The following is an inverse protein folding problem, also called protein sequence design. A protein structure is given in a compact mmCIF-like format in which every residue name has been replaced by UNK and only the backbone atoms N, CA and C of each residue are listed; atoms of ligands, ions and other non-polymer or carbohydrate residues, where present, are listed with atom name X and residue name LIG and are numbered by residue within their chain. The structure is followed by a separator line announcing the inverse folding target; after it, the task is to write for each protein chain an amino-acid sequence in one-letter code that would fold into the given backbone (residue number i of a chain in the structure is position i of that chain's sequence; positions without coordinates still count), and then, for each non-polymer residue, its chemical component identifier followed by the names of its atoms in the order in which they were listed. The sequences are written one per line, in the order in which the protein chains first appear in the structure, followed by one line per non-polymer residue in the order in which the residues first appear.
data_IF_851081807733
#
_entry.id   IF_851081807733
#
_cell.length_a   1.000
_cell.length_b   1.000
_cell.length_c   1.000
_cell.angle_alpha   90.00
_cell.angle_beta   90.00
_cell.angle_gamma   90.00
#
_symmetry.space_group_name_H-M   'P 1'
#
loop_
_entity.id
_entity.type
_entity.pdbx_description
1 polymer ?
#
# COMPACT_ATOMS: atom_id res chain seq x y z
N UNK A 1 32.09 -7.96 14.87
CA UNK A 1 31.84 -6.87 14.40
C UNK A 1 30.29 -7.38 14.70
N UNK A 2 29.84 -6.33 14.97
CA UNK A 2 28.27 -6.72 15.45
C UNK A 2 27.29 -6.48 14.41
N UNK A 3 26.45 -7.58 13.70
CA UNK A 3 25.42 -7.07 12.39
C UNK A 3 24.38 -5.90 12.52
N UNK A 4 25.02 -4.84 12.21
CA UNK A 4 24.63 -3.63 12.02
C UNK A 4 23.16 -3.89 11.52
N UNK A 5 22.14 -3.80 12.12
CA UNK A 5 20.75 -3.88 11.39
C UNK A 5 20.64 -2.63 10.32
N UNK A 6 19.49 -3.66 9.10
CA UNK A 6 19.73 -2.83 8.05
C UNK A 6 18.69 -1.55 8.38
N UNK A 7 19.39 -0.41 8.22
CA UNK A 7 18.67 0.72 7.67
C UNK A 7 17.46 0.91 7.47
N UNK A 8 15.94 0.92 7.25
CA UNK A 8 14.61 0.91 6.97
C UNK A 8 14.53 2.37 6.69
N UNK A 9 14.38 2.83 4.67
CA UNK A 9 13.89 4.11 4.74
C UNK A 9 12.69 4.13 4.09
N UNK A 10 11.76 4.78 4.54
CA UNK A 10 10.31 4.89 3.98
C UNK A 10 10.42 7.07 3.00
N UNK A 11 10.01 6.46 2.15
CA UNK A 11 9.77 7.39 1.14
C UNK A 11 8.76 8.61 0.81
N UNK A 12 8.90 9.63 1.02
CA UNK A 12 7.47 10.26 0.89
C UNK A 12 7.91 11.28 -0.61
N UNK A 13 6.99 11.04 -1.51
CA UNK A 13 7.58 11.73 -2.75
C UNK A 13 6.56 12.69 -3.08
N UNK A 14 7.19 14.27 -3.24
CA UNK A 14 6.37 15.17 -3.78
C UNK A 14 6.11 14.87 -5.08
N UNK A 15 5.52 16.46 -5.53
CA UNK A 15 5.37 15.84 -7.11
C UNK A 15 6.56 16.07 -7.88
N UNK A 16 7.63 17.41 -7.64
CA UNK A 16 9.03 16.94 -8.27
C UNK A 16 9.73 16.06 -7.65
N UNK A 17 9.31 15.18 -6.90
CA UNK A 17 10.39 14.59 -5.95
C UNK A 17 10.99 13.29 -6.66
N UNK A 18 10.10 12.72 -7.82
CA UNK A 18 10.23 11.57 -8.66
C UNK A 18 12.09 11.36 -8.68
N UNK A 19 13.03 12.50 -9.20
CA UNK A 19 14.66 12.17 -9.42
C UNK A 19 14.91 12.05 -8.17
N UNK A 20 14.97 12.62 -7.06
CA UNK A 20 15.12 12.36 -5.75
C UNK A 20 14.88 10.96 -5.30
N UNK A 21 13.59 11.16 -5.36
CA UNK A 21 12.66 9.38 -4.81
C UNK A 21 13.93 8.15 -5.33
N UNK A 22 14.21 8.47 -6.99
CA UNK A 22 14.86 6.94 -7.45
C UNK A 22 16.05 7.57 -7.48
N UNK A 23 16.57 8.48 -7.04
CA UNK A 23 18.11 8.55 -6.26
C UNK A 23 18.66 7.89 -4.93
N UNK A 24 17.49 8.17 -4.07
CA UNK A 24 17.08 7.48 -2.78
C UNK A 24 17.64 6.26 -2.79
N UNK A 25 16.12 5.71 -3.84
CA UNK A 25 16.13 4.43 -3.73
C UNK A 25 17.30 3.46 -4.14
N UNK A 26 17.81 3.66 -4.91
CA UNK A 26 18.90 3.43 -5.58
C UNK A 26 20.47 3.51 -4.13
N UNK A 27 20.36 4.50 -3.95
CA UNK A 27 21.34 5.14 -2.70
C UNK A 27 21.53 3.48 -1.84
N UNK A 28 20.01 3.60 -1.11
CA UNK A 28 19.36 2.32 -0.29
C UNK A 28 19.97 0.86 -0.49
N UNK A 29 19.50 0.67 -1.76
CA UNK A 29 20.25 -0.91 -2.49
C UNK A 29 21.64 -0.76 -2.40
N UNK A 30 22.49 0.58 -2.77
CA UNK A 30 23.84 0.39 -2.75
C UNK A 30 24.24 0.58 -1.40
N UNK A 31 23.57 0.97 -0.34
CA UNK A 31 24.06 0.84 0.83
C UNK A 31 23.67 -0.77 1.73
N UNK A 32 22.99 -1.84 0.99
CA UNK A 32 22.46 -2.59 1.39
C UNK A 32 21.29 -2.39 2.80
N UNK A 33 20.67 -1.67 2.10
CA UNK A 33 19.63 -0.87 3.06
C UNK A 33 18.40 -1.25 2.85
N UNK A 34 16.98 -1.27 3.12
CA UNK A 34 15.92 -1.39 2.74
C UNK A 34 14.74 -0.69 2.76
N UNK A 35 13.97 -0.25 1.35
CA UNK A 35 12.95 0.80 2.03
C UNK A 35 11.31 -0.01 2.40
N UNK A 36 11.21 0.89 3.68
CA UNK A 36 10.10 0.84 4.57
C UNK A 36 8.85 0.57 3.41
N UNK A 37 7.69 -0.10 4.45
CA UNK A 37 6.41 -0.40 3.67
C UNK A 37 5.54 0.70 4.77
N UNK A 38 5.82 1.09 5.82
CA UNK A 38 5.21 1.51 6.80
C UNK A 38 6.02 2.87 7.45
N UNK A 39 5.30 3.53 8.36
CA UNK A 39 5.54 4.49 9.09
C UNK A 39 6.69 3.88 10.29
N UNK A 40 5.88 2.64 10.89
CA UNK A 40 6.28 2.01 12.10
C UNK A 40 7.21 1.10 11.68
N UNK A 41 7.91 1.09 10.21
CA UNK A 41 8.78 -0.07 9.96
C UNK A 41 10.02 0.82 9.50
N UNK A 42 10.09 1.97 9.36
CA UNK A 42 10.80 3.22 8.79
C UNK A 42 11.63 3.57 10.22
N UNK A 43 13.08 3.34 10.11
CA UNK A 43 14.15 4.20 10.57
C UNK A 43 14.44 5.66 9.89
N UNK A 44 13.89 6.00 8.79
CA UNK A 44 14.30 6.94 8.14
C UNK A 44 13.34 7.49 7.49
N UNK A 45 12.61 8.70 7.47
CA UNK A 45 11.78 9.45 6.77
C UNK A 45 12.37 10.14 5.21
N UNK A 46 12.67 9.93 4.55
CA UNK A 46 13.06 10.77 3.11
C UNK A 46 12.16 11.38 2.35
N UNK A 47 12.29 12.58 2.74
CA UNK A 47 10.93 13.92 1.87
C UNK A 47 12.15 14.08 0.97
N UNK A 48 11.50 13.49 -0.64
CA UNK A 48 12.26 14.29 -2.17
C UNK A 48 10.87 15.05 -2.84
N UNK A 49 11.76 15.91 -2.74
CA UNK A 49 11.12 17.53 -3.92
C UNK A 49 10.63 18.50 -3.06
N UNK A 50 10.72 19.14 -3.50
CA UNK A 50 10.61 20.95 -3.04
C UNK A 50 9.52 21.19 -2.85
N UNK A 51 8.42 21.52 -3.75
CA UNK A 51 7.13 21.76 -3.47
C UNK A 51 6.55 22.17 -2.56
N UNK A 52 5.49 23.01 -2.08
CA UNK A 52 5.28 23.08 -0.56
C UNK A 52 3.95 22.85 -0.63
N UNK A 53 3.76 21.73 0.48
CA UNK A 53 2.17 20.78 0.36
C UNK A 53 2.75 19.40 0.97
N UNK A 54 1.71 18.78 2.08
CA UNK A 54 1.74 17.97 2.68
C UNK A 54 2.58 17.83 3.93
N UNK A 55 3.26 18.71 4.46
CA UNK A 55 3.99 19.01 5.55
C UNK A 55 3.07 18.66 6.52
N UNK A 56 1.82 18.99 6.61
CA UNK A 56 0.81 17.97 7.70
C UNK A 56 1.12 16.58 7.86
N UNK A 57 1.06 15.96 6.38
CA UNK A 57 1.06 14.22 5.98
C UNK A 57 2.33 13.90 6.39
N UNK A 58 3.08 14.81 6.27
CA UNK A 58 4.93 14.24 6.75
C UNK A 58 5.24 14.27 8.38
N UNK A 59 4.32 15.54 8.49
CA UNK A 59 4.44 15.49 10.32
C UNK A 59 3.62 14.19 10.91
N UNK A 60 2.39 13.95 10.52
CA UNK A 60 1.77 12.59 10.81
C UNK A 60 2.69 11.39 11.04
N UNK A 61 3.04 11.13 9.59
CA UNK A 61 4.35 10.38 9.42
C UNK A 61 5.04 9.82 10.05
N UNK A 62 6.03 11.00 9.93
CA UNK A 62 7.02 11.24 10.99
C UNK A 62 6.93 10.90 12.69
N UNK A 63 5.89 11.42 13.16
CA UNK A 63 5.12 11.11 14.21
C UNK A 63 4.66 9.58 14.97
N UNK A 64 4.74 8.86 13.58
CA UNK A 64 4.34 7.41 13.40
C UNK A 64 5.56 6.68 13.36
N UNK A 65 6.39 7.29 13.09
CA UNK A 65 7.89 6.07 13.40
C UNK A 65 8.50 5.80 14.93
N UNK A 66 8.58 4.90 14.88
CA UNK A 66 9.44 4.72 16.40
C UNK A 66 10.74 5.11 16.37
N UNK A 67 11.51 5.46 17.50
CA UNK A 67 12.81 5.85 17.50
C UNK A 67 13.62 4.58 18.19
N UNK A 68 15.21 4.65 17.58
CA UNK A 68 15.83 5.77 16.75
C UNK A 68 15.05 5.91 15.33
N UNK A 69 15.37 7.57 14.85
CA UNK A 69 14.49 7.73 13.76
C UNK A 69 15.00 9.11 13.42
N UNK A 70 15.13 8.99 12.05
CA UNK A 70 15.68 10.20 11.50
C UNK A 70 14.99 10.70 10.29
N UNK A 71 15.15 12.36 9.95
CA UNK A 71 14.40 12.65 8.53
C UNK A 71 15.24 13.63 7.89
N UNK A 72 15.24 13.09 6.64
CA UNK A 72 15.57 14.18 5.37
C UNK A 72 15.10 14.64 4.88
N UNK A 73 15.04 15.69 4.23
CA UNK A 73 14.32 16.78 3.44
C UNK A 73 15.36 17.40 2.11
N UNK A 74 14.86 16.45 0.81
CA UNK A 74 16.24 16.03 -0.31
C UNK A 74 14.98 16.62 -1.57
N UNK A 75 15.84 18.09 -1.81
CA UNK A 75 15.63 18.89 -2.98
C UNK A 75 16.80 18.60 -4.00
N UNK A 76 16.34 19.61 -5.01
CA UNK A 76 17.49 19.53 -6.15
C UNK A 76 19.20 19.79 -5.94
N UNK A 77 19.86 19.03 -6.98
CA UNK A 77 21.75 19.06 -6.27
C UNK A 77 21.76 18.54 -4.87
N UNK A 78 20.91 17.62 -4.16
CA UNK A 78 21.60 17.10 -2.52
C UNK A 78 22.50 16.01 -3.08
N UNK A 79 23.88 16.09 -2.39
CA UNK A 79 24.09 14.59 -2.27
C UNK A 79 23.62 13.55 -1.77
N UNK A 80 22.34 13.01 -2.61
CA UNK A 80 21.79 12.15 -1.39
C UNK A 80 22.21 10.84 -1.00
N UNK A 81 23.44 10.27 -1.23
CA UNK A 81 24.62 9.38 -0.63
C UNK A 81 24.82 9.83 0.88
N UNK A 82 25.54 11.52 0.72
CA UNK A 82 25.88 11.81 1.99
C UNK A 82 24.95 12.27 2.74
N UNK A 83 24.01 12.34 2.77
CA UNK A 83 22.74 12.86 3.70
C UNK A 83 21.76 11.33 3.89
N UNK A 84 22.19 10.33 3.48
CA UNK A 84 21.76 9.02 4.13
C UNK A 84 22.92 8.59 4.93
N UNK A 85 23.72 8.64 4.88
CA UNK A 85 25.20 8.79 6.06
C UNK A 85 24.79 9.44 6.82
N UNK A 86 24.56 10.87 6.77
CA UNK A 86 24.36 11.64 8.36
C UNK A 86 23.33 11.38 9.25
N UNK A 87 21.76 10.79 8.10
CA UNK A 87 20.94 10.31 8.60
C UNK A 87 21.19 8.92 9.63
N UNK A 88 22.22 7.55 8.60
CA UNK A 88 22.89 6.95 9.72
C UNK A 88 23.06 7.29 10.98
N UNK A 89 24.14 8.25 10.87
CA UNK A 89 25.11 8.75 12.19
C UNK A 89 23.87 9.06 13.29
N UNK A 90 22.94 9.89 12.51
CA UNK A 90 22.17 10.29 13.56
C UNK A 90 20.87 9.44 14.28
N UNK A 91 21.24 8.16 13.61
CA UNK A 91 20.27 6.93 14.34
C UNK A 91 21.61 6.79 15.55
N UNK A 92 22.58 6.78 15.14
CA UNK A 92 23.61 6.30 16.44
C UNK A 92 24.18 7.54 17.47
N UNK A 93 23.34 8.76 17.07
CA UNK A 93 23.40 9.32 18.40
C UNK A 93 22.45 9.33 19.49
N UNK A 94 23.07 9.07 19.90
CA UNK A 94 22.06 8.82 21.58
C UNK A 94 21.26 10.20 22.17
N UNK A 95 21.93 11.19 22.09
CA UNK A 95 21.67 12.46 22.97
C UNK A 95 20.62 13.18 21.74
N UNK A 96 20.61 13.45 20.64
CA UNK A 96 19.32 13.56 19.50
C UNK A 96 18.73 12.57 19.74
N UNK A 97 18.57 11.23 19.96
CA UNK A 97 17.47 10.38 19.61
C UNK A 97 16.61 10.26 21.05
N UNK A 98 17.29 10.62 22.64
CA UNK A 98 16.76 11.19 23.71
C UNK A 98 15.95 12.10 23.46
N UNK A 99 16.66 13.48 23.15
CA UNK A 99 15.62 14.74 22.53
C UNK A 99 14.42 14.43 21.77
N UNK A 100 14.63 13.73 20.98
CA UNK A 100 13.56 13.50 19.70
C UNK A 100 12.38 12.76 20.62
N UNK A 101 12.62 11.53 21.27
CA UNK A 101 11.60 10.72 22.32
C UNK A 101 10.85 11.76 23.46
N UNK A 102 11.67 12.12 23.80
CA UNK A 102 11.22 13.48 24.94
C UNK A 102 10.28 14.34 24.30
N UNK A 103 10.23 14.75 23.04
CA UNK A 103 9.78 15.65 22.37
C UNK A 103 8.25 15.12 21.66
N UNK A 104 8.29 13.52 21.51
CA UNK A 104 7.54 13.06 21.06
C UNK A 104 6.63 12.90 22.06
N UNK A 105 6.99 12.30 23.70
CA UNK A 105 6.29 12.12 25.05
C UNK A 105 5.79 13.53 24.82
N UNK A 106 5.73 14.75 25.40
CA UNK A 106 5.19 16.06 25.54
C UNK A 106 4.01 16.52 24.14
N UNK A 107 4.41 15.99 23.10
CA UNK A 107 3.44 16.11 22.28
C UNK A 107 2.12 15.23 22.08
N UNK A 108 2.65 13.84 22.87
CA UNK A 108 1.53 12.69 23.22
C UNK A 108 0.57 13.39 24.07
N UNK A 109 1.07 13.95 25.36
CA UNK A 109 0.57 14.56 26.81
C UNK A 109 -0.02 15.62 26.11
N UNK A 110 0.35 16.67 25.44
CA UNK A 110 -0.66 17.62 25.02
C UNK A 110 -1.98 17.43 24.48
N UNK A 111 -2.10 16.46 23.48
CA UNK A 111 -2.92 16.05 22.88
C UNK A 111 -3.87 14.88 23.68
N UNK A 112 -3.38 14.67 25.08
CA UNK A 112 -4.54 13.89 25.74
C UNK A 112 -4.75 15.49 26.84
N UNK A 113 -4.40 16.18 27.02
CA UNK A 113 -4.79 16.98 27.90
C UNK A 113 -5.88 17.89 27.10
N UNK A 114 -5.97 17.82 25.77
CA UNK A 114 -7.10 18.84 25.22
C UNK A 114 -8.12 17.86 25.15
N UNK A 115 -8.13 16.28 25.40
CA UNK A 115 -9.28 15.62 25.41
C UNK A 115 -10.23 15.61 27.01
N UNK A 116 -9.34 15.99 27.94
CA UNK A 116 -9.74 15.94 29.75
C UNK A 116 -10.67 16.64 30.03
N UNK A 117 -10.39 17.98 29.12
CA UNK A 117 -11.38 19.46 29.06
C UNK A 117 -12.33 19.43 29.25
N UNK A 118 -12.78 18.57 28.48
CA UNK A 118 -14.23 17.92 27.99
C UNK A 118 -15.14 17.21 29.19
N UNK A 119 -14.61 17.31 30.03
CA UNK A 119 -15.36 16.67 31.32
C UNK A 119 -16.10 16.79 32.51
N UNK A 120 -15.28 18.97 32.72
CA UNK A 120 -15.32 19.03 33.95
C UNK A 120 -16.32 20.12 34.26
N UNK A 121 -17.11 20.40 33.20
CA UNK A 121 -18.53 21.17 33.29
C UNK A 121 -19.72 20.40 33.23
N UNK A 122 -19.79 19.60 34.22
CA UNK A 122 -20.77 18.94 34.88
C UNK A 122 -21.11 19.36 36.18
N UNK A 123 -20.65 20.90 36.51
CA UNK A 123 -21.60 21.14 37.61
C UNK A 123 -23.05 21.22 37.95
N UNK A 124 -23.38 19.97 38.73
CA UNK A 124 -24.89 19.77 38.66
C UNK A 124 -25.06 19.39 40.45
N UNK A 125 -26.05 20.64 40.54
CA UNK A 125 -26.69 20.85 41.59
C UNK A 125 -26.85 20.29 43.04
N UNK A 126 -26.85 21.50 43.65
CA UNK A 126 -27.32 21.13 45.47
C UNK A 126 -28.75 20.37 45.68
N UNK A 127 -28.37 19.59 46.50
CA UNK A 127 -29.40 17.82 47.71
C UNK A 127 -28.89 18.20 48.76
N UNK A 128 -29.37 19.32 49.85
CA UNK A 128 -28.67 18.96 51.04
C UNK A 128 -29.53 17.64 51.81
N UNK A 129 -28.47 16.86 52.83
CA UNK A 129 -28.72 16.42 53.92
C UNK A 129 -29.67 15.29 54.39
N UNK A 130 -29.90 14.41 55.95
CA UNK A 130 -28.54 14.81 56.83
C UNK A 130 -27.87 13.12 57.29
N UNK A 131 -27.28 13.45 58.27
CA UNK A 131 -26.03 12.57 59.03
C UNK A 131 -27.33 11.27 59.41
N UNK A 132 -25.80 10.48 59.55
CA UNK A 132 -26.53 9.63 60.32
C UNK A 132 -24.65 8.79 61.14
N UNK A 133 -24.51 9.16 62.28
CA UNK A 133 -23.55 8.56 63.14
C UNK A 133 -23.85 6.79 63.46
N UNK A 134 -22.99 6.05 63.25
CA UNK A 134 -23.07 4.51 63.95
C UNK A 134 -21.78 4.00 63.24
N UNK A 135 -21.09 3.34 64.63
CA UNK A 135 -20.20 1.89 64.75
C UNK A 135 -18.99 1.62 63.74
N UNK A 136 -18.05 1.86 64.65
CA UNK A 136 -17.05 0.85 64.94
C UNK A 136 -16.69 -0.40 64.12
N UNK A 137 -15.54 -0.83 63.64
CA UNK A 137 -14.55 -2.11 63.89
C UNK A 137 -14.44 -2.34 61.88
N UNK A 138 -13.46 -2.98 61.68
CA UNK A 138 -12.18 -3.65 61.82
C UNK A 138 -11.34 -3.85 60.68
N UNK A 139 -10.34 -3.78 61.01
CA UNK A 139 -8.94 -4.01 59.75
C UNK A 139 -9.21 -5.67 59.76
N UNK A 140 -8.93 -5.51 58.79
CA UNK A 140 -9.16 -7.27 57.83
C UNK A 140 -8.12 -7.52 56.69
N UNK A 141 -6.92 -7.30 56.24
CA UNK A 141 -6.30 -8.55 55.08
C UNK A 141 -7.20 -8.87 54.07
N UNK A 142 -7.29 -8.95 52.73
CA UNK A 142 -7.48 -10.24 52.29
C UNK A 142 -6.97 -10.33 50.77
N UNK A 143 -5.88 -10.51 51.17
CA UNK A 143 -4.84 -11.40 50.06
C UNK A 143 -5.46 -12.51 48.32
N UNK A 144 -4.99 -12.76 47.70
CA UNK A 144 -5.11 -13.70 47.04
C UNK A 144 -6.19 -14.49 46.42
N UNK A 145 -6.40 -14.16 45.17
CA UNK A 145 -7.52 -15.54 44.70
C UNK A 145 -6.51 -15.44 43.81
N UNK A 146 -6.24 -16.58 43.69
CA UNK A 146 -5.17 -17.83 42.26
C UNK A 146 -6.38 -18.29 41.47
N UNK A 147 -6.27 -18.79 40.12
CA UNK A 147 -6.88 -19.48 39.07
C UNK A 147 -7.14 -21.06 39.65
N UNK A 148 -8.15 -21.30 39.54
CA UNK A 148 -8.56 -23.08 39.33
C UNK A 148 -9.75 -23.21 37.99
N UNK A 149 -9.38 -23.72 36.84
CA UNK A 149 -9.56 -24.76 36.71
C UNK A 149 -10.50 -25.93 36.75
N UNK A 150 -11.20 -26.34 35.60
CA UNK A 150 -12.64 -26.81 35.45
C UNK A 150 -12.13 -27.59 34.00
N UNK A 151 -11.76 -28.65 34.56
CA UNK A 151 -11.79 -30.00 34.02
C UNK A 151 -12.85 -30.44 33.25
N UNK A 152 -13.11 -31.61 32.46
CA UNK A 152 -13.86 -32.48 32.60
C UNK A 152 -15.32 -33.31 32.17
N UNK A 153 -16.19 -33.09 31.23
CA UNK A 153 -17.12 -33.62 30.79
C UNK A 153 -16.82 -34.92 29.86
N UNK A 154 -17.36 -35.91 29.74
CA UNK A 154 -17.01 -36.78 29.00
C UNK A 154 -18.70 -37.61 29.13
N UNK A 155 -19.25 -38.10 27.88
CA UNK A 155 -20.27 -38.63 27.96
C UNK A 155 -19.98 -39.68 26.92
N UNK A 156 -20.60 -41.18 27.49
CA UNK A 156 -20.42 -42.16 26.11
C UNK A 156 -21.47 -42.71 25.65
N UNK A 157 -21.10 -43.34 24.08
CA UNK A 157 -22.27 -44.21 24.09
C UNK A 157 -23.37 -44.44 24.08
N UNK A 158 -23.99 -44.94 23.32
CA UNK A 158 -25.04 -46.02 22.85
C UNK A 158 -25.48 -46.46 21.42
N UNK A 159 -25.02 -47.44 20.90
CA UNK A 159 -24.95 -48.34 19.99
C UNK A 159 -26.56 -48.74 20.05
N UNK A 160 -27.29 -49.10 18.86
CA UNK A 160 -28.47 -49.81 18.31
C UNK A 160 -28.81 -49.61 17.32
N UNK A 161 -28.59 -50.94 16.50
CA UNK A 161 -29.67 -51.77 15.78
C UNK A 161 -30.30 -51.02 14.41
N UNK A 162 -29.84 -52.02 13.36
CA UNK A 162 -30.86 -51.79 12.20
C UNK A 162 -32.49 -52.08 12.60
N UNK A 163 -33.43 -51.33 11.14
CA UNK A 163 -34.77 -51.28 11.43
C UNK A 163 -34.77 -51.16 9.71
N UNK A 164 -35.25 -52.60 9.07
CA UNK A 164 -35.53 -52.40 7.91
C UNK A 164 -36.78 -52.10 7.52
N UNK A 165 -37.73 -51.21 6.55
CA UNK A 165 -39.16 -50.66 6.82
C UNK A 165 -39.11 -50.64 5.14
N UNK A 166 -39.57 -51.43 4.49
CA UNK A 166 -40.29 -50.80 2.57
C UNK A 166 -41.32 -50.29 2.76
N UNK A 167 -41.33 -49.73 1.73
CA UNK A 167 -42.95 -49.62 0.92
C UNK A 167 -43.85 -48.51 1.43
N UNK A 168 -43.64 -47.14 0.65
CA UNK A 168 -44.87 -46.42 0.53
C UNK A 168 -44.75 -45.59 -1.14
N UNK A 169 -45.74 -46.40 -1.62
CA UNK A 169 -45.43 -45.88 -3.22
C UNK A 169 -46.83 -44.75 -2.52
N UNK A 170 -46.36 -43.40 -3.41
CA UNK A 170 -47.63 -42.36 -3.56
C UNK A 170 -46.99 -41.44 -4.79
N UNK A 171 -48.32 -41.28 -5.13
CA UNK A 171 -48.03 -40.59 -6.59
C UNK A 171 -47.77 -39.36 -6.64
N UNK A 172 -47.52 -38.83 -7.64
CA UNK A 172 -47.81 -37.42 -8.21
C UNK A 172 -48.08 -35.77 -7.71
N UNK A 173 -47.46 -35.30 -7.56
CA UNK A 173 -47.14 -33.63 -7.21
C UNK A 173 -45.97 -33.13 -8.29
N UNK A 174 -46.27 -32.33 -9.02
CA UNK A 174 -46.01 -31.22 -9.44
C UNK A 174 -44.27 -31.00 -9.90
N UNK A 175 -43.93 -30.24 -10.76
CA UNK A 175 -42.52 -29.22 -10.94
C UNK A 175 -41.82 -28.86 -9.94
N UNK A 176 -41.00 -29.78 -9.70
CA UNK A 176 -39.89 -29.27 -9.06
C UNK A 176 -38.64 -29.12 -9.57
N UNK A 177 -37.78 -28.01 -9.80
CA UNK A 177 -36.56 -27.33 -10.83
C UNK A 177 -35.66 -27.99 -10.28
N UNK A 178 -34.91 -28.78 -10.85
CA UNK A 178 -34.11 -29.32 -10.28
C UNK A 178 -32.36 -28.21 -10.90
N UNK A 179 -32.47 -27.36 -10.69
CA UNK A 179 -31.51 -26.44 -10.64
C UNK A 179 -29.91 -26.88 -10.07
N UNK A 180 -29.27 -27.50 -9.59
CA UNK A 180 -28.11 -27.68 -9.36
C UNK A 180 -27.72 -29.23 -9.51
N UNK A 181 -26.04 -28.73 -9.56
CA UNK A 181 -25.03 -30.28 -10.13
C UNK A 181 -25.52 -31.24 -8.31
N UNK A 182 -25.68 -32.40 -8.47
CA UNK A 182 -25.99 -33.59 -7.69
C UNK A 182 -27.19 -33.29 -6.48
N UNK A 183 -28.53 -32.52 -7.03
CA UNK A 183 -29.40 -31.95 -6.50
C UNK A 183 -29.19 -31.23 -4.99
N UNK A 184 -28.35 -30.86 -5.32
CA UNK A 184 -27.91 -29.79 -4.03
C UNK A 184 -28.20 -28.25 -4.60
N UNK A 185 -29.60 -27.91 -3.63
CA UNK A 185 -29.49 -26.11 -4.23
C UNK A 185 -28.60 -25.55 -4.18
N UNK A 186 -27.88 -25.05 -5.25
CA UNK A 186 -26.91 -23.72 -5.51
C UNK A 186 -27.62 -22.60 -4.47
N UNK A 187 -26.96 -22.08 -4.04
CA UNK A 187 -27.35 -21.00 -3.19
C UNK A 187 -28.46 -19.84 -3.91
N UNK A 188 -29.67 -20.27 -3.51
CA UNK A 188 -30.36 -19.09 -4.71
C UNK A 188 -29.77 -17.97 -4.50
N UNK A 189 -29.75 -17.20 -5.49
CA UNK A 189 -28.96 -15.68 -5.97
C UNK A 189 -29.92 -15.12 -4.36
N UNK A 190 -29.46 -14.25 -3.81
CA UNK A 190 -30.04 -14.10 -2.18
C UNK A 190 -30.07 -12.39 -2.74
N UNK A 191 -31.04 -12.58 -3.05
CA UNK A 191 -31.04 -10.70 -3.82
C UNK A 191 -32.16 -10.68 -1.63
N UNK A 192 -32.07 -11.56 -0.96
CA UNK A 192 -32.26 -10.74 0.51
C UNK A 192 -31.87 -11.99 1.21
N UNK A 193 -30.65 -11.97 1.68
CA UNK A 193 -29.91 -12.02 3.02
C UNK A 193 -28.69 -11.77 3.14
N UNK A 194 -28.75 -10.21 3.19
CA UNK A 194 -27.41 -9.63 3.91
C UNK A 194 -28.41 -9.64 5.24
N UNK A 195 -27.49 -9.38 6.54
CA UNK A 195 -28.66 -9.72 8.09
C UNK A 195 -29.22 -8.08 7.77
N UNK A 196 -29.34 -7.50 7.53
CA UNK A 196 -29.88 -6.23 7.41
C UNK A 196 -28.90 -4.87 8.01
N UNK A 197 -27.68 -5.56 7.97
CA UNK A 197 -27.15 -4.27 8.67
C UNK A 197 -26.27 -3.87 7.54
N UNK A 198 -26.10 -2.46 7.34
CA UNK A 198 -25.67 -1.78 6.42
C UNK A 198 -24.12 -1.92 6.51
N UNK A 199 -23.13 -2.08 5.69
CA UNK A 199 -21.76 -2.19 5.91
C UNK A 199 -20.93 -1.28 6.15
N UNK A 200 -20.45 -0.99 7.27
CA UNK A 200 -19.94 0.57 7.57
C UNK A 200 -19.39 0.95 6.76
N UNK A 201 -18.97 2.37 6.27
CA UNK A 201 -18.45 2.85 4.71
C UNK A 201 -17.70 3.53 5.48
N UNK A 202 -16.12 3.60 4.91
CA UNK A 202 -14.79 4.09 6.00
C UNK A 202 -14.51 4.40 4.46
N UNK A 203 -13.48 5.67 4.26
CA UNK A 203 -13.39 6.73 4.13
C UNK A 203 -11.44 6.80 3.73
N UNK A 204 -10.76 6.27 3.22
CA UNK A 204 -9.32 6.54 3.25
C UNK A 204 -8.77 6.94 2.33
N UNK A 205 -8.21 8.41 2.74
CA UNK A 205 -6.89 8.93 1.55
C UNK A 205 -6.10 8.02 1.73
N UNK A 206 -5.42 8.35 0.04
CA UNK A 206 -4.16 7.67 0.11
C UNK A 206 -3.61 8.71 -0.87
N UNK A 207 -1.94 8.41 -0.94
CA UNK A 207 -0.90 9.24 -1.76
C UNK A 207 0.22 9.48 -1.35
N UNK A 208 1.13 10.35 -1.24
CA UNK A 208 2.30 10.47 -1.70
C UNK A 208 3.38 9.78 -0.47
N UNK A 209 2.47 9.18 0.73
CA UNK A 209 3.51 8.57 1.86
C UNK A 209 3.14 6.94 1.56
N UNK A 210 2.53 6.98 0.13
CA UNK A 210 2.13 5.20 -0.40
C UNK A 210 3.49 4.91 -0.89
N UNK A 211 4.09 3.67 -0.41
CA UNK A 211 5.52 2.61 -1.38
C UNK A 211 4.36 2.91 -2.53
N UNK A 212 4.95 2.80 -3.41
CA UNK A 212 4.77 2.36 -5.42
C UNK A 212 3.63 3.16 -5.28
N UNK A 213 3.58 4.22 -5.05
CA UNK A 213 2.31 5.42 -5.26
C UNK A 213 2.99 7.01 -6.27
N UNK A 214 1.87 6.81 -7.16
CA UNK A 214 2.61 7.99 -8.11
C UNK A 214 2.33 9.18 -7.58
N UNK A 215 4.06 10.15 -7.92
CA UNK A 215 3.76 11.49 -7.14
C UNK A 215 2.80 12.70 -7.28
N UNK A 216 2.37 13.01 -6.80
CA UNK A 216 1.48 14.06 -6.55
C UNK A 216 -0.14 13.43 -6.65
N UNK A 217 -0.27 12.17 -6.82
CA UNK A 217 -1.52 11.58 -6.77
C UNK A 217 -1.74 11.66 -5.70
N UNK A 218 -3.57 11.79 -5.27
CA UNK A 218 -3.98 11.83 -3.70
C UNK A 218 -5.58 11.47 -4.26
N UNK A 219 -6.23 10.58 -3.71
CA UNK A 219 -7.49 10.21 -3.91
C UNK A 219 -8.24 9.44 -2.36
N UNK A 220 -9.41 9.27 -2.76
CA UNK A 220 -9.96 9.46 -1.46
C UNK A 220 -11.14 7.97 -1.86
N UNK A 221 -10.90 6.90 -1.78
CA UNK A 221 -11.25 5.58 -1.15
C UNK A 221 -12.58 5.65 -0.73
N UNK A 222 -13.99 5.51 -1.22
CA UNK A 222 -15.10 4.83 0.09
C UNK A 222 -14.80 3.11 0.01
N UNK A 223 -14.53 2.99 1.12
CA UNK A 223 -14.54 1.21 1.26
C UNK A 223 -15.88 0.97 2.09
N UNK A 224 -15.83 -0.76 1.75
CA UNK A 224 -16.75 -1.64 2.04
C UNK A 224 -16.04 -2.82 2.66
N UNK A 225 -15.45 -2.47 3.46
CA UNK A 225 -14.13 -3.75 4.13
C UNK A 225 -13.07 -2.89 3.35
N UNK A 226 -12.60 -4.46 2.67
CA UNK A 226 -11.45 -3.53 1.62
C UNK A 226 -12.00 -3.41 0.03
N UNK A 227 -13.45 -3.68 0.24
CA UNK A 227 -13.83 -2.76 -1.25
C UNK A 227 -14.37 -1.65 -1.31
N UNK A 228 -13.77 -1.28 -3.03
CA UNK A 228 -13.87 -0.23 -3.04
C UNK A 228 -15.27 0.13 -3.94
N UNK A 229 -16.14 1.19 -2.72
CA UNK A 229 -17.24 1.40 -3.52
C UNK A 229 -17.24 2.73 -4.26
N UNK A 230 -16.20 3.43 -4.07
CA UNK A 230 -16.23 4.70 -4.23
C UNK A 230 -14.82 5.40 -4.53
N UNK A 231 -14.43 6.17 -5.76
CA UNK A 231 -13.13 7.06 -5.61
C UNK A 231 -12.97 7.91 -6.43
N UNK A 232 -12.48 9.01 -5.56
CA UNK A 232 -12.58 10.42 -5.87
C UNK A 232 -10.75 10.83 -6.10
N UNK A 233 -10.39 11.34 -7.46
CA UNK A 233 -9.29 12.03 -6.85
C UNK A 233 -9.77 13.37 -6.16
N UNK A 234 -8.11 13.47 -5.26
CA UNK A 234 -8.51 15.09 -4.18
C UNK A 234 -7.19 16.27 -4.86
N UNK A 235 -6.15 15.05 -5.69
CA UNK A 235 -4.82 15.52 -6.31
C UNK A 235 -4.58 15.12 -7.23
N UNK A 236 -4.19 15.62 -8.56
CA UNK A 236 -4.03 15.21 -9.48
C UNK A 236 -2.18 15.34 -9.65
N UNK A 237 -1.76 14.36 -9.84
CA UNK A 237 -0.10 14.23 -10.46
C UNK A 237 0.28 15.58 -11.35
N UNK A 238 1.49 16.09 -10.58
CA UNK A 238 2.00 16.60 -11.61
C UNK A 238 2.78 15.86 -12.71
N UNK A 239 2.52 16.63 -13.71
CA UNK A 239 3.24 16.08 -15.27
C UNK A 239 4.34 15.85 -14.71
N UNK A 240 4.88 14.46 -15.53
CA UNK A 240 6.20 13.55 -14.59
C UNK A 240 7.46 14.82 -14.57
N UNK A 241 8.27 14.24 -14.10
CA UNK A 241 9.55 15.04 -13.87
C UNK A 241 9.94 15.84 -15.58
N UNK A 242 10.36 16.55 -16.07
CA UNK A 242 10.09 17.09 -17.08
C UNK A 242 11.31 15.71 -18.03
N UNK A 243 10.76 15.63 -19.40
CA UNK A 243 11.15 14.54 -19.47
C UNK A 243 12.75 14.96 -20.43
N UNK A 244 13.67 14.21 -20.14
CA UNK A 244 14.85 14.69 -21.46
C UNK A 244 14.55 13.91 -22.61
N UNK A 245 13.73 14.92 -23.35
CA UNK A 245 13.34 14.93 -25.15
C UNK A 245 15.02 14.82 -25.83
N UNK A 246 15.18 14.03 -26.35
CA UNK A 246 16.86 13.57 -27.03
C UNK A 246 17.06 14.62 -28.03
N UNK A 247 18.28 15.28 -27.21
CA UNK A 247 18.56 16.35 -28.48
C UNK A 247 20.38 16.93 -28.17
N UNK A 248 20.90 16.94 -28.50
CA UNK A 248 22.71 17.66 -28.23
C UNK A 248 22.54 18.81 -27.47
N UNK A 249 21.20 19.39 -27.59
CA UNK A 249 21.49 21.36 -27.77
C UNK A 249 20.02 21.67 -27.02
N UNK A 250 19.07 20.77 -26.02
CA UNK A 250 17.95 20.92 -25.62
C UNK A 250 18.28 21.30 -23.84
N UNK A 251 18.65 22.23 -23.62
CA UNK A 251 19.33 22.39 -21.94
C UNK A 251 17.83 22.33 -21.08
N UNK A 252 17.48 21.10 -21.13
CA UNK A 252 17.06 20.35 -20.09
C UNK A 252 17.30 20.50 -18.71
N UNK A 253 16.46 21.14 -17.50
CA UNK A 253 16.70 21.14 -16.51
C UNK A 253 17.32 19.89 -16.12
N UNK A 254 18.34 20.05 -14.96
CA UNK A 254 19.31 19.14 -14.22
C UNK A 254 18.06 17.94 -13.19
N UNK A 255 16.87 18.17 -13.40
CA UNK A 255 16.25 17.11 -13.12
C UNK A 255 15.72 16.34 -13.86
N UNK A 256 15.53 16.58 -15.20
CA UNK A 256 15.48 15.22 -16.32
C UNK A 256 15.49 13.58 -16.07
N UNK A 257 15.07 12.98 -15.79
CA UNK A 257 15.01 11.29 -15.76
C UNK A 257 15.11 11.07 -17.08
N UNK A 258 15.59 10.05 -17.94
CA UNK A 258 14.74 9.14 -19.29
C UNK A 258 14.13 8.37 -19.09
N UNK A 259 13.18 8.55 -20.02
CA UNK A 259 12.12 7.56 -20.39
C UNK A 259 12.35 5.91 -19.88
N UNK A 260 12.96 5.62 -20.45
CA UNK A 260 13.41 4.05 -20.20
C UNK A 260 13.54 4.04 -18.76
N UNK A 261 14.17 4.59 -17.84
CA UNK A 261 14.28 4.62 -16.53
C UNK A 261 12.98 4.09 -15.77
N UNK A 262 12.18 5.43 -16.18
CA UNK A 262 10.75 5.55 -15.27
C UNK A 262 9.45 4.42 -15.92
N UNK A 263 9.67 4.15 -17.33
CA UNK A 263 8.61 2.83 -17.37
C UNK A 263 9.21 1.49 -17.16
N UNK A 264 10.63 1.15 -16.56
CA UNK A 264 11.02 0.36 -15.82
C UNK A 264 10.60 0.45 -14.13
N UNK A 265 10.77 1.69 -13.60
CA UNK A 265 10.24 2.17 -12.76
C UNK A 265 9.03 1.73 -12.44
N UNK A 266 7.96 1.91 -13.10
CA UNK A 266 6.73 1.69 -13.07
C UNK A 266 6.64 0.59 -13.03
N UNK A 267 7.07 -0.37 -14.25
CA UNK A 267 7.14 -2.03 -13.94
C UNK A 267 7.49 -2.70 -13.07
N UNK A 268 8.89 -2.24 -12.37
CA UNK A 268 9.11 -2.85 -10.83
C UNK A 268 7.85 -2.17 -9.86
N UNK A 269 7.07 -1.28 -9.60
CA UNK A 269 6.24 -0.82 -8.76
C UNK A 269 4.71 -2.22 -8.67
N UNK A 270 4.41 -2.23 -10.26
CA UNK A 270 3.75 -3.03 -10.09
C UNK A 270 4.11 -4.50 -10.00
N UNK A 271 5.22 -4.97 -10.31
CA UNK A 271 5.77 -6.18 -9.79
C UNK A 271 6.08 -6.77 -8.31
N UNK A 272 6.17 -5.36 -7.62
CA UNK A 272 6.92 -5.12 -6.64
C UNK A 272 5.14 -5.13 -5.83
N UNK A 273 3.81 -4.85 -5.79
CA UNK A 273 2.77 -4.99 -5.08
C UNK A 273 2.07 -6.53 -5.83
N UNK A 274 2.85 -6.91 -6.94
CA UNK A 274 2.19 -8.15 -7.29
C UNK A 274 2.64 -9.44 -6.55
N UNK A 275 3.73 -9.09 -5.35
CA UNK A 275 4.43 -9.32 -4.58
C UNK A 275 5.59 -10.66 -5.68
N UNK A 276 6.19 -9.92 -6.41
CA UNK A 276 7.13 -10.89 -7.68
C UNK A 276 8.32 -10.12 -7.23
N UNK A 277 8.68 -10.04 -6.08
CA UNK A 277 9.47 -9.03 -5.67
C UNK A 277 10.99 -9.06 -6.35
N UNK A 278 11.40 -10.61 -6.73
CA UNK A 278 12.79 -10.68 -7.00
C UNK A 278 12.60 -10.04 -8.76
N UNK A 279 11.49 -10.29 -9.74
CA UNK A 279 11.31 -9.46 -10.67
C UNK A 279 11.88 -8.00 -10.62
N UNK A 280 10.85 -7.16 -9.97
CA UNK A 280 10.54 -6.35 -9.18
C UNK A 280 12.44 -5.57 -9.37
N UNK A 281 13.04 -5.93 -8.01
CA UNK A 281 14.36 -6.42 -7.91
C UNK A 281 15.64 -6.09 -9.27
N UNK A 282 14.96 -6.96 -10.26
CA UNK A 282 15.57 -7.26 -11.29
C UNK A 282 15.54 -6.07 -12.81
N UNK A 283 14.08 -5.33 -12.59
CA UNK A 283 14.11 -4.28 -12.94
C UNK A 283 14.56 -3.12 -12.66
N UNK A 284 14.35 -3.05 -11.32
CA UNK A 284 15.09 -2.09 -10.59
C UNK A 284 16.65 -1.59 -11.01
N UNK A 285 17.05 -3.14 -10.96
CA UNK A 285 18.38 -2.86 -11.36
C UNK A 285 19.18 -2.10 -12.56
N UNK A 286 18.33 -2.74 -14.13
CA UNK A 286 18.42 -2.43 -15.18
C UNK A 286 18.18 -0.68 -15.22
N UNK A 287 17.53 -0.24 -14.01
CA UNK A 287 16.61 1.39 -13.95
C UNK A 287 18.24 1.85 -13.51
N UNK A 288 18.53 1.67 -12.47
CA UNK A 288 19.51 2.06 -11.65
C UNK A 288 20.76 1.92 -12.78
N UNK A 289 21.46 0.79 -13.30
CA UNK A 289 22.33 0.96 -14.63
C UNK A 289 21.75 2.26 -15.81
N UNK A 290 20.57 2.64 -16.26
CA UNK A 290 20.59 3.81 -16.68
C UNK A 290 20.80 4.94 -16.35
N UNK A 291 19.75 5.21 -14.77
CA UNK A 291 20.48 6.49 -13.96
C UNK A 291 21.92 6.50 -13.52
N UNK A 292 23.13 5.60 -13.71
CA UNK A 292 24.19 5.66 -13.61
C UNK A 292 25.04 5.87 -15.19
N UNK A 293 24.23 5.98 -15.94
CA UNK A 293 24.69 6.35 -17.40
C UNK A 293 25.30 5.41 -18.08
N UNK A 294 24.53 4.18 -18.18
CA UNK A 294 25.03 3.03 -18.57
C UNK A 294 24.40 3.03 -20.22
N UNK A 295 25.13 3.06 -21.43
CA UNK A 295 24.74 2.69 -22.69
C UNK A 295 23.31 1.87 -22.56
N UNK A 296 22.37 2.35 -22.82
CA UNK A 296 20.93 1.96 -23.24
C UNK A 296 20.95 0.57 -23.72
N UNK A 297 21.86 0.39 -25.07
CA UNK A 297 21.77 -0.40 -26.04
C UNK A 297 22.26 -1.74 -25.86
N UNK A 298 23.00 -1.75 -24.22
CA UNK A 298 23.95 -2.92 -23.71
C UNK A 298 23.04 -3.55 -23.16
N UNK A 299 21.93 -2.77 -22.28
CA UNK A 299 20.71 -3.85 -21.48
C UNK A 299 19.35 -4.26 -22.26
N UNK A 300 19.42 -3.61 -23.27
CA UNK A 300 18.16 -4.14 -24.37
C UNK A 300 18.24 -5.94 -24.13
N UNK A 301 19.47 -6.74 -23.96
CA UNK A 301 19.34 -8.18 -24.25
C UNK A 301 19.00 -8.67 -22.64
N UNK A 302 19.11 -8.03 -21.43
CA UNK A 302 19.14 -8.05 -19.87
C UNK A 302 17.50 -7.40 -20.14
N UNK A 303 16.40 -6.69 -20.36
CA UNK A 303 15.57 -6.06 -20.59
C UNK A 303 14.57 -7.30 -20.81
N UNK A 304 14.81 -7.57 -22.17
CA UNK A 304 14.25 -8.68 -23.04
C UNK A 304 13.74 -10.02 -22.28
N UNK A 305 14.86 -10.75 -21.43
CA UNK A 305 14.81 -11.56 -20.52
C UNK A 305 13.98 -11.55 -20.03
N UNK A 306 14.24 -10.25 -19.18
CA UNK A 306 12.91 -10.10 -18.07
C UNK A 306 11.69 -9.69 -18.32
N UNK A 307 11.35 -9.44 -20.29
CA UNK A 307 9.93 -9.31 -20.33
C UNK A 307 9.38 -10.81 -20.60
N UNK A 308 10.42 -12.04 -21.77
CA UNK A 308 10.09 -13.22 -21.88
C UNK A 308 9.29 -14.12 -20.40
N UNK A 309 10.12 -13.71 -19.06
CA UNK A 309 10.00 -14.21 -17.68
C UNK A 309 8.95 -13.56 -17.58
N UNK A 310 8.16 -12.89 -17.58
CA UNK A 310 7.10 -12.15 -17.21
C UNK A 310 6.20 -12.38 -18.01
N UNK A 311 5.93 -12.51 -19.47
CA UNK A 311 5.12 -13.15 -20.24
C UNK A 311 4.63 -14.70 -20.03
N UNK A 312 5.93 -15.68 -19.22
CA UNK A 312 5.88 -16.68 -19.37
C UNK A 312 5.53 -17.18 -17.48
N UNK A 313 4.79 -16.40 -17.05
CA UNK A 313 4.87 -16.43 -15.50
C UNK A 313 3.44 -16.80 -15.61
N UNK A 314 2.88 -18.29 -14.49
CA UNK A 314 1.76 -18.85 -14.66
C UNK A 314 0.85 -17.86 -13.57
N UNK A 315 1.94 -17.90 -12.49
CA UNK A 315 2.17 -17.50 -10.90
C UNK A 315 1.52 -16.15 -11.09
N UNK A 316 2.11 -15.30 -11.90
CA UNK A 316 2.04 -14.09 -11.92
C UNK A 316 1.10 -13.77 -12.73
N UNK A 317 0.85 -14.02 -13.51
CA UNK A 317 -0.69 -14.31 -14.44
C UNK A 317 -2.09 -14.08 -13.61
N UNK A 318 -1.79 -15.37 -12.57
CA UNK A 318 -3.26 -15.58 -11.32
C UNK A 318 -3.25 -14.87 -10.38
N UNK A 319 -1.84 -14.57 -10.26
CA UNK A 319 -1.90 -13.21 -9.20
C UNK A 319 -2.67 -11.84 -9.61
N UNK A 320 -2.80 -11.82 -10.63
CA UNK A 320 -3.06 -10.14 -11.74
C UNK A 320 -4.60 -10.81 -12.33
N UNK A 321 -4.77 -11.94 -12.71
CA UNK A 321 -5.79 -11.79 -13.66
C UNK A 321 -6.85 -12.96 -12.58
N UNK A 322 -6.74 -13.47 -11.55
CA UNK A 322 -6.87 -14.50 -10.97
C UNK A 322 -6.69 -16.11 -11.21
N UNK A 323 -7.67 -17.05 -10.78
CA UNK A 323 -7.49 -18.00 -11.68
C UNK A 323 -8.82 -18.54 -12.33
N UNK A 324 -8.96 -17.69 -12.92
CA UNK A 324 -10.06 -17.45 -14.32
C UNK A 324 -9.67 -18.55 -15.57
N UNK A 325 -10.68 -19.80 -15.75
CA UNK A 325 -10.51 -20.43 -17.27
C UNK A 325 -10.78 -19.65 -18.29
N UNK A 326 -11.07 -18.52 -18.18
CA UNK A 326 -11.02 -17.42 -19.80
C UNK A 326 -10.82 -15.95 -19.11
N UNK A 327 -10.04 -15.17 -19.24
CA UNK A 327 -10.04 -14.03 -18.91
C UNK A 327 -10.96 -13.32 -19.67
N UNK A 328 -11.60 -11.87 -18.62
CA UNK A 328 -12.50 -11.75 -19.61
C UNK A 328 -11.64 -10.09 -19.72
N UNK A 329 -11.42 -9.05 -20.59
CA UNK A 329 -10.26 -8.13 -21.04
C UNK A 329 -10.70 -6.61 -20.22
N UNK A 330 -12.24 -6.50 -19.97
CA UNK A 330 -12.60 -5.59 -18.72
C UNK A 330 -12.23 -5.61 -17.17
N UNK A 331 -11.99 -7.09 -17.16
CA UNK A 331 -11.25 -7.52 -15.63
C UNK A 331 -10.30 -6.31 -15.28
N UNK A 332 -10.12 -5.49 -13.81
CA UNK A 332 -9.28 -5.20 -13.24
C UNK A 332 -7.61 -6.04 -13.45
N UNK A 333 -7.67 -7.06 -13.16
CA UNK A 333 -6.48 -7.92 -13.12
C UNK A 333 -6.30 -8.09 -14.92
N UNK A 334 -6.67 -8.17 -15.17
CA UNK A 334 -6.26 -8.19 -17.39
C UNK A 334 -5.74 -7.18 -17.51
N UNK A 335 -6.50 -6.19 -17.28
CA UNK A 335 -5.91 -4.90 -17.24
C UNK A 335 -4.60 -4.05 -16.84
N UNK A 336 -4.26 -4.42 -15.75
CA UNK A 336 -2.84 -4.15 -15.14
C UNK A 336 -2.12 -5.43 -15.51
N UNK A 337 -2.18 -6.44 -15.93
CA UNK A 337 -1.26 -7.35 -16.91
C UNK A 337 -1.52 -6.77 -17.69
N UNK A 338 -1.91 -6.30 -18.95
CA UNK A 338 -2.14 -5.76 -20.10
C UNK A 338 -0.97 -4.81 -20.07
N UNK A 339 -1.08 -3.73 -19.21
CA UNK A 339 -0.40 -2.35 -18.97
C UNK A 339 1.15 -2.75 -18.55
N UNK A 340 1.30 -3.71 -17.38
CA UNK A 340 2.70 -3.95 -17.35
C UNK A 340 3.44 -4.97 -18.20
N UNK A 341 2.98 -5.46 -19.26
CA UNK A 341 3.71 -5.72 -20.46
C UNK A 341 3.58 -4.59 -21.39
N UNK A 342 2.84 -3.55 -21.65
CA UNK A 342 3.29 -2.58 -22.64
C UNK A 342 4.19 -1.37 -22.00
N UNK A 343 4.59 -1.59 -20.81
CA UNK A 343 5.45 -0.72 -19.85
C UNK A 343 6.80 -1.39 -20.02
N UNK A 344 7.07 -2.69 -20.02
CA UNK A 344 8.04 -3.35 -20.38
C UNK A 344 8.37 -3.55 -21.86
N UNK A 345 7.44 -3.50 -22.84
CA UNK A 345 7.81 -3.61 -24.21
C UNK A 345 8.45 -2.48 -24.34
N UNK A 346 7.66 -1.11 -24.37
CA UNK A 346 7.81 -0.26 -24.42
C UNK A 346 9.18 0.76 -23.62
N UNK A 347 9.84 0.10 -22.37
CA UNK A 347 10.98 0.23 -22.07
C UNK A 347 11.96 -0.08 -23.07
N UNK A 348 11.51 -1.43 -23.93
CA UNK A 348 12.67 -1.96 -24.44
C UNK A 348 12.98 -1.43 -25.98
N UNK A 349 11.66 -1.19 -26.22
CA UNK A 349 11.27 -0.39 -27.39
C UNK A 349 12.69 1.25 -27.04
N UNK A 350 11.96 1.93 -26.29
CA UNK A 350 12.86 3.30 -25.91
C UNK A 350 14.51 2.91 -25.53
N UNK A 351 15.14 1.57 -24.95
CA UNK A 351 16.38 1.30 -25.03
C UNK A 351 17.03 0.89 -26.51
N UNK A 352 16.34 0.75 -27.51
CA UNK A 352 16.97 0.10 -28.53
C UNK A 352 16.56 1.44 -29.60
N UNK A 353 15.62 2.17 -29.62
CA UNK A 353 15.70 3.98 -30.53
C UNK A 353 14.81 4.73 -29.60
N UNK A 354 15.94 5.10 -28.77
CA UNK A 354 16.00 6.57 -27.97
C UNK A 354 15.02 7.69 -28.85
N UNK A 355 13.87 8.87 -28.28
CA UNK A 355 13.08 9.18 -28.93
C UNK A 355 11.44 8.64 -30.03
N UNK A 356 11.63 7.06 -29.82
CA UNK A 356 10.57 6.70 -30.62
C UNK A 356 8.65 6.64 -29.51
N UNK A 357 8.32 7.72 -30.34
CA UNK A 357 7.14 7.65 -29.45
C UNK A 357 6.38 6.16 -29.08
N UNK A 358 5.80 6.26 -27.59
CA UNK A 358 5.20 5.35 -27.17
C UNK A 358 3.75 4.32 -27.69
N UNK A 359 3.97 3.15 -28.17
CA UNK A 359 2.62 2.84 -28.39
C UNK A 359 1.23 2.88 -27.69
N UNK A 360 1.28 2.57 -26.64
CA UNK A 360 0.29 2.03 -25.42
C UNK A 360 0.35 2.44 -24.28
N UNK A 361 1.15 2.95 -23.57
CA UNK A 361 1.17 3.67 -22.59
C UNK A 361 0.25 4.80 -22.61
N UNK A 362 0.15 5.84 -23.52
CA UNK A 362 -0.57 6.90 -23.31
C UNK A 362 -2.10 6.50 -23.71
N UNK A 363 -2.82 5.64 -23.37
CA UNK A 363 -4.16 5.01 -23.26
C UNK A 363 -4.84 4.88 -21.70
N UNK A 364 -3.82 4.79 -20.67
CA UNK A 364 -4.34 4.50 -19.55
C UNK A 364 -4.44 5.87 -18.39
N UNK A 365 -5.99 6.20 -19.22
CA UNK A 365 -6.30 7.51 -18.28
C UNK A 365 -6.76 7.59 -17.17
N UNK A 366 -6.23 8.06 -16.44
CA UNK A 366 -7.07 8.48 -14.74
C UNK A 366 -8.47 9.07 -14.74
N UNK A 367 -8.74 9.32 -15.83
CA UNK A 367 -10.35 9.53 -15.58
C UNK A 367 -10.87 8.10 -15.53
N UNK A 368 -10.57 6.89 -16.31
CA UNK A 368 -11.09 5.89 -16.31
C UNK A 368 -10.59 4.81 -14.83
N UNK A 369 -10.19 5.06 -14.38
CA UNK A 369 -9.56 4.77 -12.75
C UNK A 369 -10.88 4.55 -11.91
N UNK A 370 -11.86 5.72 -11.62
CA UNK A 370 -13.27 5.60 -11.08
C UNK A 370 -13.95 4.13 -11.30
N UNK A 371 -14.42 3.71 -12.47
CA UNK A 371 -15.00 3.09 -13.22
C UNK A 371 -14.40 1.63 -12.91
N UNK A 372 -12.88 1.38 -13.06
CA UNK A 372 -12.42 0.36 -12.98
C UNK A 372 -11.99 -0.13 -11.70
N UNK A 373 -12.07 1.02 -10.38
CA UNK A 373 -11.77 0.85 -9.36
C UNK A 373 -12.81 0.16 -8.46
N UNK A 374 -14.35 0.63 -8.72
CA UNK A 374 -15.36 0.27 -7.97
C UNK A 374 -16.07 -1.32 -8.52
N UNK A 375 -15.90 -1.89 -6.85
CA UNK A 375 -16.43 -3.49 -6.71
C UNK A 375 -14.85 -3.56 -7.15
N UNK A 376 -13.59 -3.57 -6.68
CA UNK A 376 -12.18 -3.99 -6.28
C UNK A 376 -11.85 -3.83 -4.92
N UNK A 377 -11.13 -4.93 -4.42
CA UNK A 377 -10.30 -4.93 -3.55
C UNK A 377 -9.28 -3.57 -3.21
N UNK A 378 -8.81 -3.21 -2.19
CA UNK A 378 -7.81 -2.28 -2.48
C UNK A 378 -6.26 -2.09 -2.92
N UNK A 379 -5.95 -3.74 -2.52
CA UNK A 379 -4.63 -4.16 -3.29
C UNK A 379 -5.01 -4.08 -4.74
N UNK A 380 -6.33 -4.66 -5.89
CA UNK A 380 -6.25 -4.26 -6.92
C UNK A 380 -6.80 -2.87 -7.36
N UNK A 381 -6.93 -1.32 -6.24
CA UNK A 381 -6.38 -0.49 -6.73
C UNK A 381 -5.47 0.46 -7.13
N UNK A 382 -4.30 -0.23 -5.70
CA UNK A 382 -3.19 -0.05 -5.95
C UNK A 382 -2.36 -0.66 -6.91
N UNK A 383 -2.73 -1.71 -7.48
CA UNK A 383 -2.03 -2.51 -8.95
C UNK A 383 -2.28 -1.26 -10.12
N UNK A 384 -3.75 -1.41 -10.45
CA UNK A 384 -4.20 -0.31 -11.28
C UNK A 384 -3.87 0.75 -11.41
N UNK A 385 -3.70 1.78 -10.08
CA UNK A 385 -2.40 2.77 -10.16
C UNK A 385 -1.09 2.96 -10.24
N UNK A 386 -0.65 1.91 -9.95
CA UNK A 386 1.12 1.74 -10.13
C UNK A 386 1.13 1.28 -11.77
N UNK A 387 -0.28 0.54 -12.28
CA UNK A 387 -0.04 0.14 -13.86
C UNK A 387 -0.39 1.64 -14.51
N UNK A 388 -0.99 2.61 -14.64
CA UNK A 388 -0.73 4.09 -15.51
C UNK A 388 0.38 4.70 -15.45
N UNK A 389 1.61 4.30 -14.79
CA UNK A 389 2.63 5.05 -14.69
C UNK A 389 2.77 6.28 -15.37
N UNK A 390 2.01 7.37 -14.28
CA UNK A 390 1.45 8.62 -14.16
C UNK A 390 3.19 9.26 -13.91
N UNK A 391 3.77 8.99 -13.31
CA UNK A 391 5.33 9.37 -13.85
C UNK A 391 6.14 9.21 -15.04
N UNK A 392 6.01 8.49 -15.79
CA UNK A 392 6.41 8.14 -16.86
C UNK A 392 5.87 8.65 -18.52
N UNK A 393 4.28 9.07 -17.59
CA UNK A 393 3.68 9.81 -19.14
C UNK A 393 3.50 11.19 -19.33
N UNK A 394 2.90 11.70 -20.19
CA UNK A 394 2.19 13.00 -20.85
C UNK A 394 1.00 12.68 -19.61
N UNK A 395 0.40 13.08 -18.93
CA UNK A 395 -0.90 13.04 -18.44
C UNK A 395 -1.38 13.98 -19.34
N UNK A 396 -1.96 12.76 -20.38
CA UNK A 396 -3.44 13.25 -21.19
C UNK A 396 -4.81 13.85 -20.62
N UNK A 397 -4.88 14.51 -20.26
CA UNK A 397 -5.83 15.67 -19.13
C UNK A 397 -7.03 15.11 -20.45
N UNK A 398 -8.35 14.71 -20.27
CA UNK A 398 -9.57 14.10 -21.40
C UNK A 398 -10.06 15.53 -21.10
#
# INVERSE_FOLDING_TARGET
MGLRRAVHVLVFTRADGVPMRLAVERQVRALGWALAWSPADADVLAVCGSTPGGDDVVGRIWEQLPGPRARLDLFGGAAVRAQLEQAAASLDDDALQRRLARAADEASRRTADHTQINHEDMDGGDGGAPEREGGGADQGDMGGMDHGDMGGMDQGDMGGARGDMGGMDHGDMGTMDMSGPAGIPLAGSADQDRDGLEMDEWHVVLGAGLPAWPAGLVVRATLHGDVVAGLETLADPTPGAPMREGGPDAAAPALAVDRPALLLDAAASVLELAGWSSAAAAVRRLRDDLLDGADPRRLVAGAERLVRRVRRSLVLRWSLEGMHRRPDPAQAGHVVRARLLALLDDAVTSLREPGTPLTATGRASLAALPDLAVGQELGTLRLLVASLALDAGEVSRA
#
